data_IF_385214573674
#
_entry.id   IF_385214573674
#
_cell.length_a   1.000
_cell.length_b   1.000
_cell.length_c   1.000
_cell.angle_alpha   90.00
_cell.angle_beta   90.00
_cell.angle_gamma   90.00
#
_symmetry.space_group_name_H-M   'P 1'
#
loop_
_entity.id
_entity.type
_entity.pdbx_description
1 polymer ?
#
# COMPACT_ATOMS: atom_id res chain seq x y z
N UNK A 1 33.58 -24.68 76.05
CA UNK A 1 32.52 -24.87 74.56
C UNK A 1 31.65 -23.77 74.62
N UNK A 2 32.08 -22.54 73.98
CA UNK A 2 31.34 -21.90 73.81
C UNK A 2 30.21 -21.48 72.20
N UNK A 3 28.43 -22.40 72.93
CA UNK A 3 27.40 -22.28 71.66
C UNK A 3 27.37 -21.13 71.04
N UNK A 4 27.53 -21.05 69.73
CA UNK A 4 27.57 -19.87 68.98
C UNK A 4 26.06 -19.87 69.09
N UNK A 5 25.62 -18.73 69.15
CA UNK A 5 24.09 -18.65 68.48
C UNK A 5 24.11 -18.54 66.95
N UNK A 6 23.31 -19.94 66.78
CA UNK A 6 22.72 -19.67 65.19
C UNK A 6 22.09 -18.88 64.54
N UNK A 7 21.34 -17.92 65.34
CA UNK A 7 20.21 -16.99 65.34
C UNK A 7 20.80 -15.89 64.57
N UNK A 8 22.09 -15.67 64.98
CA UNK A 8 22.87 -14.33 64.51
C UNK A 8 23.38 -14.37 62.96
N UNK A 9 23.56 -15.74 62.91
CA UNK A 9 24.00 -16.17 61.58
C UNK A 9 22.55 -16.09 60.43
N UNK A 10 21.59 -16.50 60.85
CA UNK A 10 20.46 -16.47 59.93
C UNK A 10 20.44 -14.96 59.71
N UNK A 11 19.83 -13.80 60.58
CA UNK A 11 19.99 -12.54 60.49
C UNK A 11 20.60 -11.60 59.49
N UNK A 12 22.02 -11.74 59.84
CA UNK A 12 22.89 -11.62 58.59
C UNK A 12 22.91 -12.07 57.26
N UNK A 13 21.80 -13.32 56.89
CA UNK A 13 21.29 -13.72 55.41
C UNK A 13 20.23 -12.49 54.48
N UNK A 14 19.58 -12.28 55.77
CA UNK A 14 18.29 -11.55 55.25
C UNK A 14 18.89 -9.43 55.06
N UNK A 15 19.96 -9.53 55.47
CA UNK A 15 20.35 -7.73 55.46
C UNK A 15 21.22 -7.66 53.89
N UNK A 16 21.19 -9.07 52.74
CA UNK A 16 21.80 -9.00 51.70
C UNK A 16 20.95 -8.96 50.55
N UNK A 17 19.48 -8.40 51.11
CA UNK A 17 18.56 -8.39 49.64
C UNK A 17 18.38 -6.89 49.17
N UNK A 18 20.06 -6.56 48.52
CA UNK A 18 19.46 -5.44 47.59
C UNK A 18 17.93 -5.37 47.33
N UNK A 19 17.45 -3.63 47.19
CA UNK A 19 16.16 -4.02 46.04
C UNK A 19 16.85 -4.01 44.71
N UNK A 20 16.04 -5.14 43.86
CA UNK A 20 16.15 -5.15 42.88
C UNK A 20 15.33 -4.41 41.97
N UNK A 21 15.93 -3.42 41.02
CA UNK A 21 14.89 -2.66 40.19
C UNK A 21 14.78 -3.24 38.87
N UNK A 22 13.39 -4.23 38.92
CA UNK A 22 12.76 -4.32 37.59
C UNK A 22 12.91 -3.26 36.41
N UNK A 23 13.38 -3.50 35.38
CA UNK A 23 12.77 -2.48 34.22
C UNK A 23 12.05 -3.08 33.49
N UNK A 24 10.73 -1.97 33.22
CA UNK A 24 9.86 -2.62 32.51
C UNK A 24 10.36 -2.21 30.77
N UNK A 25 9.68 -3.00 29.90
CA UNK A 25 9.52 -3.14 28.56
C UNK A 25 8.61 -2.17 28.21
N UNK A 26 8.45 -1.20 27.50
CA UNK A 26 7.21 -0.69 26.68
C UNK A 26 8.12 -0.45 24.59
N UNK A 27 6.81 -1.15 23.96
CA UNK A 27 7.25 -1.45 22.99
C UNK A 27 5.76 -1.18 22.19
N UNK A 28 5.67 -0.13 21.10
CA UNK A 28 4.52 0.26 20.24
C UNK A 28 4.74 -0.38 18.67
N UNK A 29 4.28 0.23 17.99
CA UNK A 29 4.54 -0.07 16.48
C UNK A 29 2.65 0.81 15.84
N UNK A 30 3.43 1.18 14.98
CA UNK A 30 2.37 1.94 13.57
C UNK A 30 2.64 1.42 12.35
N UNK A 31 1.65 1.27 11.74
CA UNK A 31 1.32 0.62 10.11
C UNK A 31 1.21 2.07 9.22
N UNK A 32 2.19 2.29 8.05
CA UNK A 32 2.05 3.18 7.12
C UNK A 32 2.87 2.36 6.13
N UNK A 33 2.08 3.06 4.60
CA UNK A 33 1.91 2.61 3.84
C UNK A 33 2.99 3.92 2.67
N UNK A 34 3.96 3.50 1.55
CA UNK A 34 4.58 4.39 1.10
C UNK A 34 3.90 4.40 -0.22
N UNK A 35 4.28 5.51 -0.46
CA UNK A 35 3.69 5.59 -1.67
C UNK A 35 4.60 6.58 -2.91
N UNK A 36 5.12 5.37 -4.02
CA UNK A 36 6.60 6.23 -5.17
C UNK A 36 5.93 6.47 -6.10
N UNK A 37 5.69 7.70 -6.53
CA UNK A 37 5.59 8.73 -7.96
C UNK A 37 6.80 8.69 -8.05
N UNK A 38 6.85 8.20 -9.87
CA UNK A 38 7.85 8.10 -11.22
C UNK A 38 7.01 8.68 -12.42
N UNK A 39 7.92 8.96 -13.23
CA UNK A 39 7.65 9.35 -14.26
C UNK A 39 7.87 7.93 -15.09
N UNK A 40 7.37 8.10 -16.50
CA UNK A 40 7.03 7.16 -17.47
C UNK A 40 8.52 6.19 -17.56
N UNK A 41 9.46 7.39 -17.77
CA UNK A 41 11.27 7.37 -17.72
C UNK A 41 11.62 7.06 -17.09
N UNK A 42 11.19 6.64 -15.70
CA UNK A 42 11.84 5.98 -14.11
C UNK A 42 12.12 7.14 -13.10
N UNK A 43 11.97 8.62 -13.95
CA UNK A 43 12.08 9.69 -12.85
C UNK A 43 11.65 9.45 -11.65
N UNK A 44 11.90 10.37 -10.49
CA UNK A 44 10.87 10.73 -9.05
C UNK A 44 10.50 11.84 -9.66
N UNK A 45 8.88 11.45 -9.06
CA UNK A 45 8.24 13.39 -9.09
C UNK A 45 8.25 13.69 -7.83
N UNK A 46 9.48 14.30 -7.51
CA UNK A 46 10.00 14.91 -6.71
C UNK A 46 8.48 16.53 -6.24
N UNK A 47 8.33 16.46 -5.03
CA UNK A 47 7.38 17.80 -4.67
C UNK A 47 5.99 17.49 -5.59
N UNK A 48 6.02 16.41 -5.82
CA UNK A 48 4.29 16.55 -6.69
C UNK A 48 3.39 16.23 -5.83
N UNK A 49 2.39 16.92 -6.02
CA UNK A 49 1.53 17.15 -5.26
C UNK A 49 0.62 15.79 -4.63
N UNK A 50 0.16 15.11 -3.25
CA UNK A 50 -0.57 14.10 -3.02
C UNK A 50 -2.10 14.24 -2.12
N UNK A 51 -3.21 13.93 -2.61
CA UNK A 51 -4.44 13.80 -2.25
C UNK A 51 -4.70 12.69 -1.95
N UNK A 52 -5.33 12.44 -0.69
CA UNK A 52 -5.08 11.28 -0.30
C UNK A 52 -7.02 11.10 0.11
N UNK A 53 -7.79 10.04 -0.07
CA UNK A 53 -9.18 10.47 0.41
C UNK A 53 -9.49 8.69 1.12
N UNK A 54 -10.26 8.75 1.57
CA UNK A 54 -10.54 8.06 2.75
C UNK A 54 -11.71 6.73 1.65
N UNK A 55 -12.00 5.78 2.47
CA UNK A 55 -12.86 4.71 2.03
C UNK A 55 -14.31 5.23 2.18
N UNK A 56 -14.98 6.18 2.98
CA UNK A 56 -15.93 6.78 3.11
C UNK A 56 -16.64 7.98 2.57
N UNK A 57 -15.28 8.15 2.30
CA UNK A 57 -15.39 9.80 1.13
C UNK A 57 -14.76 9.78 0.42
N UNK A 58 -15.11 10.23 -0.81
CA UNK A 58 -14.40 9.86 -2.64
C UNK A 58 -14.08 11.47 -2.50
N UNK A 59 -14.31 12.43 -2.07
CA UNK A 59 -14.81 14.04 -2.46
C UNK A 59 -14.41 14.58 -1.23
N UNK A 60 -13.88 14.41 0.14
CA UNK A 60 -13.63 14.83 1.47
C UNK A 60 -12.12 14.36 1.13
N UNK A 61 -10.69 15.53 1.32
CA UNK A 61 -9.21 14.78 1.34
C UNK A 61 -9.08 14.02 2.93
N UNK A 62 -8.88 13.78 3.04
CA UNK A 62 -8.38 13.11 4.68
C UNK A 62 -6.66 13.51 4.78
N UNK A 63 -5.92 13.52 3.88
CA UNK A 63 -4.61 14.33 3.98
C UNK A 63 -4.48 14.39 2.58
N UNK A 64 -3.94 15.64 2.63
CA UNK A 64 -3.04 16.11 1.99
C UNK A 64 -1.57 16.29 2.16
N UNK A 65 -0.72 16.48 0.73
CA UNK A 65 0.95 16.64 0.59
C UNK A 65 1.58 16.91 0.00
N UNK A 66 2.79 16.83 -0.27
CA UNK A 66 4.22 16.92 -1.13
C UNK A 66 5.15 15.11 -1.35
N UNK A 67 5.36 14.86 -2.14
CA UNK A 67 6.53 13.85 -2.56
C UNK A 67 7.47 14.50 -2.03
N UNK A 68 8.84 13.50 -1.34
CA UNK A 68 9.81 13.90 -1.24
C UNK A 68 10.90 13.82 -2.28
N UNK A 69 12.09 14.60 -2.47
CA UNK A 69 12.92 14.14 -3.06
C UNK A 69 13.50 12.91 -4.36
N UNK A 70 13.16 11.59 -3.58
CA UNK A 70 12.75 10.63 -4.37
C UNK A 70 11.40 10.34 -5.12
N UNK A 71 10.54 11.02 -4.38
CA UNK A 71 9.26 10.70 -5.07
C UNK A 71 8.34 10.44 -4.49
N UNK A 72 8.94 9.93 -2.82
CA UNK A 72 7.96 9.36 -2.08
C UNK A 72 6.95 10.08 -1.38
N UNK A 73 5.97 9.46 -0.81
CA UNK A 73 5.21 10.06 0.11
C UNK A 73 4.41 9.05 1.28
N UNK A 74 4.51 9.18 2.60
CA UNK A 74 4.42 8.13 3.47
C UNK A 74 2.68 9.09 4.31
N UNK A 75 2.00 8.14 4.21
CA UNK A 75 0.66 7.86 5.06
C UNK A 75 0.67 6.99 6.06
N UNK A 76 0.12 7.18 7.62
CA UNK A 76 -0.78 6.38 8.16
C UNK A 76 -2.79 6.02 8.29
N UNK A 77 -3.14 5.36 7.48
CA UNK A 77 -4.47 4.88 7.48
C UNK A 77 -4.57 4.92 8.85
N UNK A 78 -5.93 5.13 9.13
CA UNK A 78 -6.54 4.86 10.89
C UNK A 78 -7.15 3.86 10.86
N UNK A 79 -6.33 2.83 11.60
CA UNK A 79 -7.28 1.49 11.57
C UNK A 79 -8.43 1.32 11.89
N UNK A 80 -9.43 2.49 12.33
CA UNK A 80 -10.48 2.14 12.48
C UNK A 80 -11.50 2.13 11.20
N UNK A 81 -10.72 2.73 9.93
CA UNK A 81 -11.55 2.68 8.69
C UNK A 81 -10.70 1.41 7.79
N UNK A 82 -11.14 0.66 7.58
CA UNK A 82 -10.58 -0.60 7.01
C UNK A 82 -11.50 -0.15 5.40
N UNK A 83 -10.76 -0.54 4.31
CA UNK A 83 -11.45 0.12 3.07
C UNK A 83 -10.23 0.14 1.58
N UNK A 84 -10.96 0.39 0.94
CA UNK A 84 -10.28 0.97 -0.64
C UNK A 84 -10.13 2.44 -0.15
N UNK A 85 -8.73 2.58 -0.16
CA UNK A 85 -8.56 3.98 0.03
C UNK A 85 -7.56 5.30 -1.45
N UNK A 86 -8.02 5.96 -1.72
CA UNK A 86 -7.75 6.46 -3.03
C UNK A 86 -6.06 7.43 -2.53
N UNK A 87 -5.50 7.38 -3.66
CA UNK A 87 -4.11 7.97 -3.50
C UNK A 87 -4.39 8.94 -5.27
N UNK A 88 -4.36 9.94 -5.15
CA UNK A 88 -3.76 10.62 -6.08
C UNK A 88 -2.74 11.53 -5.67
N UNK A 89 -1.73 11.52 -7.29
CA UNK A 89 -0.77 12.12 -7.22
C UNK A 89 -0.84 13.06 -8.56
N UNK A 90 0.09 14.26 -8.42
CA UNK A 90 0.00 15.48 -9.70
C UNK A 90 1.27 16.08 -9.72
N UNK A 91 1.84 16.50 -10.60
CA UNK A 91 2.82 17.38 -11.14
C UNK A 91 2.83 17.22 -12.34
N UNK A 92 2.69 19.19 -12.67
CA UNK A 92 3.09 19.59 -13.78
C UNK A 92 1.66 18.80 -15.50
N UNK A 93 1.01 18.65 -14.62
CA UNK A 93 0.02 18.03 -15.62
C UNK A 93 -0.08 16.72 -15.99
N UNK A 94 0.72 16.42 -15.44
CA UNK A 94 1.25 14.56 -14.92
C UNK A 94 0.53 14.05 -14.25
N UNK A 95 -0.60 13.03 -13.52
CA UNK A 95 -0.99 12.61 -12.83
C UNK A 95 -1.63 11.14 -13.09
N UNK A 96 -1.63 10.61 -11.15
CA UNK A 96 -2.19 9.28 -11.50
C UNK A 96 -3.01 8.85 -10.66
N UNK A 97 -3.54 8.23 -9.76
CA UNK A 97 -4.27 7.48 -9.12
C UNK A 97 -3.97 6.26 -9.08
N UNK A 98 -4.06 5.55 -7.54
CA UNK A 98 -4.31 4.13 -7.19
C UNK A 98 -5.09 3.93 -6.00
N UNK A 99 -5.65 2.74 -6.42
CA UNK A 99 -6.72 2.12 -4.74
C UNK A 99 -5.51 1.39 -4.10
N UNK A 100 -5.48 1.89 -2.73
CA UNK A 100 -5.24 0.98 -1.85
C UNK A 100 -6.05 0.13 -1.16
N UNK A 101 -5.59 -0.98 -0.85
CA UNK A 101 -6.48 -2.19 0.19
C UNK A 101 -6.26 -1.99 1.52
N UNK A 102 -6.80 -1.70 2.59
CA UNK A 102 -6.14 -1.29 3.58
C UNK A 102 -7.04 -2.18 4.72
N UNK A 103 -6.69 -3.23 5.18
CA UNK A 103 -7.67 -4.04 6.03
C UNK A 103 -8.87 -5.32 5.17
N UNK A 104 -8.65 -5.30 3.87
CA UNK A 104 -9.57 -5.53 2.86
C UNK A 104 -8.42 -6.30 1.76
N UNK A 105 -9.15 -7.43 1.49
CA UNK A 105 -8.61 -8.23 -0.08
C UNK A 105 -7.69 -7.26 -0.99
N UNK A 106 -6.88 -7.06 -1.37
CA UNK A 106 -6.46 -6.62 -2.79
C UNK A 106 -7.26 -6.88 -3.90
N UNK A 107 -7.58 -5.89 -4.64
CA UNK A 107 -8.29 -6.60 -6.14
C UNK A 107 -7.33 -7.49 -6.88
N UNK A 108 -7.84 -8.88 -7.37
CA UNK A 108 -6.61 -9.31 -8.53
C UNK A 108 -6.17 -8.49 -9.80
N UNK A 109 -5.12 -8.04 -9.84
CA UNK A 109 -4.78 -7.20 -10.55
C UNK A 109 -4.63 -7.67 -12.14
N UNK A 110 -5.93 -7.59 -12.63
CA UNK A 110 -5.97 -7.97 -14.19
C UNK A 110 -5.16 -8.51 -15.16
N UNK A 111 -4.25 -9.45 -15.40
CA UNK A 111 -3.54 -10.06 -15.69
C UNK A 111 -4.22 -9.93 -17.46
N UNK A 112 -2.74 -9.65 -18.33
CA UNK A 112 -3.01 -9.19 -19.87
C UNK A 112 -3.91 -10.60 -20.01
N UNK A 113 -5.10 -10.21 -20.80
CA UNK A 113 -6.27 -10.56 -21.28
C UNK A 113 -5.60 -10.86 -22.91
N UNK A 114 -5.19 -12.07 -22.56
CA UNK A 114 -4.72 -12.76 -23.94
C UNK A 114 -5.84 -12.93 -25.26
N UNK A 115 -7.34 -13.63 -24.62
CA UNK A 115 -8.08 -13.87 -25.04
C UNK A 115 -8.81 -12.21 -25.84
N UNK A 116 -9.03 -11.51 -25.28
CA UNK A 116 -8.99 -10.24 -25.98
C UNK A 116 -8.72 -9.64 -27.17
N UNK A 117 -7.57 -9.49 -27.28
CA UNK A 117 -6.65 -9.51 -28.58
C UNK A 117 -6.58 -10.73 -29.46
N UNK A 118 -7.55 -11.71 -29.25
CA UNK A 118 -7.74 -12.94 -30.07
C UNK A 118 -9.07 -12.46 -30.60
N UNK A 119 -9.97 -12.13 -29.60
CA UNK A 119 -11.19 -11.64 -30.18
C UNK A 119 -11.47 -10.43 -31.42
N UNK A 120 -10.46 -9.68 -30.85
CA UNK A 120 -10.30 -8.48 -31.83
C UNK A 120 -9.58 -8.90 -33.36
N UNK A 121 -8.38 -9.37 -32.88
CA UNK A 121 -8.13 -9.77 -33.92
C UNK A 121 -9.01 -10.50 -34.90
N UNK A 122 -9.86 -11.75 -34.48
CA UNK A 122 -10.60 -11.90 -35.23
C UNK A 122 -12.12 -11.75 -35.61
N UNK A 123 -12.64 -10.59 -35.11
CA UNK A 123 -13.73 -9.38 -35.99
C UNK A 123 -12.93 -8.82 -37.08
N UNK A 124 -11.62 -8.31 -36.74
CA UNK A 124 -10.53 -7.15 -37.83
C UNK A 124 -10.92 -8.27 -39.24
N UNK A 125 -10.27 -9.60 -39.06
CA UNK A 125 -10.14 -10.44 -39.99
C UNK A 125 -11.57 -10.36 -40.55
N UNK A 126 -12.69 -11.20 -39.77
CA UNK A 126 -13.95 -11.44 -40.70
C UNK A 126 -14.73 -10.01 -40.94
N UNK A 127 -14.72 -8.82 -40.76
CA UNK A 127 -14.73 -7.46 -40.94
C UNK A 127 -14.34 -7.57 -42.46
N UNK A 128 -12.94 -8.06 -43.02
CA UNK A 128 -11.93 -8.16 -43.73
C UNK A 128 -12.78 -9.04 -45.04
N UNK A 129 -13.25 -9.79 -44.07
CA UNK A 129 -13.56 -11.57 -45.23
C UNK A 129 -15.51 -11.21 -45.77
N UNK A 130 -16.27 -10.39 -44.94
CA UNK A 130 -17.41 -10.23 -44.83
C UNK A 130 -17.11 -9.08 -46.39
N UNK A 131 -16.83 -7.74 -45.92
CA UNK A 131 -16.13 -6.85 -47.19
C UNK A 131 -15.53 -6.88 -48.14
N UNK A 132 -15.16 -8.34 -48.70
CA UNK A 132 -14.37 -8.91 -49.37
C UNK A 132 -15.88 -9.47 -50.90
N UNK A 133 -16.16 -10.09 -49.63
CA UNK A 133 -17.28 -11.23 -50.13
C UNK A 133 -18.61 -10.32 -50.50
N UNK A 134 -18.80 -9.02 -49.98
CA UNK A 134 -19.29 -8.07 -50.31
C UNK A 134 -19.43 -7.33 -51.82
N UNK A 135 -18.27 -7.28 -52.24
CA UNK A 135 -17.86 -6.75 -53.43
C UNK A 135 -18.01 -7.58 -54.79
N UNK A 136 -17.73 -9.18 -53.37
CA UNK A 136 -17.64 -10.16 -54.86
C UNK A 136 -18.88 -10.77 -55.90
N UNK A 137 -19.82 -10.31 -54.66
CA UNK A 137 -21.44 -10.62 -55.40
C UNK A 137 -21.69 -9.86 -56.50
N UNK A 138 -21.27 -8.82 -56.93
CA UNK A 138 -21.51 -7.90 -58.04
C UNK A 138 -21.07 -8.06 -59.58
N UNK A 139 -20.14 -9.40 -59.59
CA UNK A 139 -19.51 -9.88 -60.36
C UNK A 139 -20.08 -10.72 -61.66
N UNK A 140 -21.19 -11.03 -61.45
CA UNK A 140 -22.21 -12.69 -61.97
C UNK A 140 -23.34 -11.68 -62.48
N UNK A 141 -23.61 -11.12 -63.82
CA UNK A 141 -24.44 -10.62 -64.44
C UNK A 141 -23.98 -9.97 -65.80
#
# INVERSE_FOLDING_TARGET
MTRQPLWLALLSVVSMASPAWGHGAVVTYEQTITIQARYDNGDPMADAQVVIYGPDDAEAPQQTGKTDASGQFKFAPSEAQPGRWEVVVRQAGHGSSLIVPVGVAAAPQSAPAWGSKLLAGGAVIWGCIGTALFFSRGKGA
#
